data_IF_528341671213
#
_entry.id   IF_528341671213
#
_cell.length_a   1.000
_cell.length_b   1.000
_cell.length_c   1.000
_cell.angle_alpha   90.00
_cell.angle_beta   90.00
_cell.angle_gamma   90.00
#
_symmetry.space_group_name_H-M   'P 1'
#
loop_
_entity.id
_entity.type
_entity.pdbx_description
1 polymer ?
#
# COMPACT_ATOMS: atom_id res chain seq x y z
N UNK A 1 -5.70 -7.99 6.61
CA UNK A 1 -4.86 -7.10 5.12
C UNK A 1 -5.72 -7.15 4.03
N UNK A 2 -5.17 -5.75 2.79
CA UNK A 2 -5.70 -6.09 2.19
C UNK A 2 -4.95 -6.31 1.14
N UNK A 3 -5.50 -7.00 -0.22
CA UNK A 3 -5.02 -7.72 -1.64
C UNK A 3 -5.37 -6.57 -2.67
N UNK A 4 -4.61 -7.02 -3.67
CA UNK A 4 -4.91 -7.01 -5.23
C UNK A 4 -4.19 -6.45 -6.43
N UNK A 5 -4.73 -6.39 -7.52
CA UNK A 5 -3.85 -6.62 -8.76
C UNK A 5 -2.49 -5.76 -9.12
N UNK A 6 -3.31 -4.46 -8.58
CA UNK A 6 -2.95 -3.45 -8.29
C UNK A 6 -2.40 -3.00 -6.69
N UNK A 7 -1.78 -1.87 -6.28
CA UNK A 7 -1.64 -1.33 -4.92
C UNK A 7 -2.62 -0.78 -4.49
N UNK A 8 -3.07 -0.02 -5.51
CA UNK A 8 -4.57 0.66 -5.57
C UNK A 8 -5.35 -0.05 -4.89
N UNK A 9 -5.59 -1.15 -5.80
CA UNK A 9 -6.89 -1.70 -4.93
C UNK A 9 -6.50 -2.90 -3.44
N UNK A 10 -5.35 -3.09 -3.55
CA UNK A 10 -5.18 -2.89 -2.07
C UNK A 10 -5.29 -2.60 -1.06
N UNK A 11 -4.93 -1.08 -1.30
CA UNK A 11 -5.30 -0.14 -0.02
C UNK A 11 -6.31 -0.21 -0.28
N UNK A 12 -7.51 0.43 -1.02
CA UNK A 12 -8.96 0.60 -1.37
C UNK A 12 -9.78 -0.64 -0.27
N UNK A 13 -9.12 -2.01 -0.71
CA UNK A 13 -9.78 -3.26 0.13
C UNK A 13 -8.88 -2.81 1.52
N UNK A 14 -7.91 -2.54 2.19
CA UNK A 14 -7.34 -2.36 3.54
C UNK A 14 -8.08 -1.44 4.45
N UNK A 15 -8.24 0.05 2.99
CA UNK A 15 -8.98 1.50 3.95
C UNK A 15 -10.38 0.92 4.02
N UNK A 16 -11.25 0.23 3.41
CA UNK A 16 -12.62 -0.11 3.29
C UNK A 16 -13.10 -0.96 4.79
N UNK A 17 -11.81 -1.82 5.18
CA UNK A 17 -11.73 -2.51 6.26
C UNK A 17 -11.35 -1.98 7.40
N UNK A 18 -10.88 -1.50 7.43
CA UNK A 18 -10.24 -0.74 8.77
C UNK A 18 -11.17 0.63 9.18
N UNK A 19 -11.70 1.07 8.42
CA UNK A 19 -12.82 2.22 8.53
C UNK A 19 -13.87 1.44 8.85
N UNK A 20 -14.65 0.26 9.34
CA UNK A 20 -15.22 -0.36 9.75
C UNK A 20 -14.89 -0.04 11.77
N UNK A 21 -13.85 -0.04 11.99
CA UNK A 21 -13.15 0.00 13.54
C UNK A 21 -12.82 0.93 14.00
N UNK A 22 -13.53 1.34 15.17
CA UNK A 22 -13.41 2.09 16.45
C UNK A 22 -12.34 1.89 17.18
N UNK A 23 -11.43 2.60 16.77
CA UNK A 23 -10.29 2.41 18.15
C UNK A 23 -10.29 3.91 18.69
N UNK A 24 -10.66 4.58 19.97
CA UNK A 24 -10.38 5.48 20.52
C UNK A 24 -8.55 5.89 20.48
N UNK A 25 -8.25 7.33 20.62
CA UNK A 25 -6.96 7.91 20.14
C UNK A 25 -6.37 6.89 18.97
N UNK A 26 -6.82 6.21 18.38
CA UNK A 26 -6.32 5.56 16.95
C UNK A 26 -5.95 6.56 15.76
N UNK A 27 -4.56 6.84 15.39
CA UNK A 27 -3.80 7.21 14.42
C UNK A 27 -3.81 5.87 13.14
N UNK A 28 -4.68 6.12 11.96
CA UNK A 28 -4.14 5.65 10.90
C UNK A 28 -3.15 5.96 9.71
N UNK A 29 -2.35 5.33 9.55
CA UNK A 29 -1.44 5.80 8.18
C UNK A 29 -2.29 5.21 6.99
N UNK A 30 -3.08 6.84 6.12
CA UNK A 30 -3.93 6.14 4.76
C UNK A 30 -2.58 6.60 3.95
N UNK A 31 -1.05 6.67 3.67
CA UNK A 31 -0.29 7.37 2.92
C UNK A 31 0.55 5.71 2.01
N UNK A 32 0.47 4.39 2.96
CA UNK A 32 1.18 3.98 2.63
C UNK A 32 1.22 3.25 1.58
N UNK A 33 2.38 3.65 0.47
CA UNK A 33 2.58 2.66 -0.79
C UNK A 33 2.02 3.90 -1.76
N UNK A 34 1.85 4.89 -1.35
CA UNK A 34 1.14 6.47 -2.53
C UNK A 34 2.70 6.39 -3.11
N UNK A 35 3.41 6.25 -2.83
CA UNK A 35 5.05 6.40 -3.77
C UNK A 35 5.50 5.07 -4.25
N UNK A 36 4.69 3.98 -4.66
CA UNK A 36 5.11 2.79 -5.05
C UNK A 36 5.09 3.05 -6.46
N UNK A 37 4.19 3.57 -7.24
CA UNK A 37 4.47 3.93 -8.11
C UNK A 37 5.81 4.44 -9.07
N UNK A 38 6.57 5.17 -8.08
CA UNK A 38 7.88 5.82 -8.85
C UNK A 38 9.14 5.03 -8.10
N UNK A 39 8.73 4.70 -6.31
CA UNK A 39 9.61 4.07 -6.28
C UNK A 39 10.10 2.48 -6.99
N UNK A 40 8.77 1.96 -7.32
CA UNK A 40 9.19 0.72 -7.92
C UNK A 40 10.23 1.05 -9.42
N UNK A 41 9.64 1.49 -10.39
CA UNK A 41 10.80 2.13 -11.20
C UNK A 41 12.36 2.08 -10.90
N UNK A 42 12.65 2.82 -9.73
CA UNK A 42 14.04 2.81 -9.05
C UNK A 42 14.27 1.84 -8.42
N UNK A 43 13.80 1.24 -8.21
CA UNK A 43 14.16 -0.32 -7.34
C UNK A 43 14.67 -1.25 -8.46
N UNK A 44 13.39 -1.54 -9.73
CA UNK A 44 13.88 -2.13 -10.35
C UNK A 44 15.30 -1.78 -11.20
N UNK A 45 15.61 -0.36 -11.50
CA UNK A 45 16.88 0.43 -12.23
C UNK A 45 18.11 -0.13 -11.43
N UNK A 46 17.59 0.22 -9.67
CA UNK A 46 19.00 -0.55 -8.81
C UNK A 46 19.22 -1.73 -8.86
N UNK A 47 18.11 -2.25 -9.51
CA UNK A 47 18.57 -4.27 -9.58
C UNK A 47 18.24 -4.43 -8.40
N UNK A 48 17.48 -3.72 -6.87
CA UNK A 48 16.75 -4.27 -5.95
C UNK A 48 15.44 -5.20 -5.94
N UNK A 49 15.11 -4.61 -7.07
CA UNK A 49 13.62 -5.61 -7.40
C UNK A 49 13.84 -6.39 -8.77
N UNK A 50 13.95 -7.46 -8.98
CA UNK A 50 14.56 -8.28 -9.95
C UNK A 50 13.08 -9.73 -10.35
N UNK A 51 12.48 -9.35 -11.18
CA UNK A 51 11.96 -10.40 -11.98
C UNK A 51 12.29 -11.73 -11.17
N UNK A 52 11.59 -12.42 -10.85
CA UNK A 52 12.10 -14.18 -10.53
C UNK A 52 11.30 -14.58 -11.90
#
# INVERSE_FOLDING_TARGET
TGCGLTLREAQKQMYTRIGNILIPNMYYRTDIGNRWFGDSDKLHTWGYLREM
#
